data_IF_623099377908
#
_entry.id   IF_623099377908
#
_cell.length_a   1.000
_cell.length_b   1.000
_cell.length_c   1.000
_cell.angle_alpha   90.00
_cell.angle_beta   90.00
_cell.angle_gamma   90.00
#
_symmetry.space_group_name_H-M   'P 1'
#
loop_
_entity.id
_entity.type
_entity.pdbx_description
1 polymer ?
#
# COMPACT_ATOMS: atom_id res chain seq x y z
N UNK A 1 -11.10 -16.33 34.30
CA UNK A 1 -11.68 -17.92 33.72
C UNK A 1 -10.79 -18.06 32.80
N UNK A 2 -9.89 -18.98 32.51
CA UNK A 2 -9.03 -19.51 31.49
C UNK A 2 -9.43 -20.33 30.24
N UNK A 3 -8.95 -21.17 29.39
CA UNK A 3 -8.87 -21.92 28.11
C UNK A 3 -9.84 -22.88 28.75
N UNK A 4 -10.88 -23.84 28.05
CA UNK A 4 -11.18 -25.17 28.38
C UNK A 4 -10.03 -26.44 28.31
N UNK A 5 -9.42 -27.15 29.24
CA UNK A 5 -9.03 -28.09 28.59
C UNK A 5 -9.12 -29.85 28.65
N UNK A 6 -10.15 -29.77 28.49
CA UNK A 6 -10.77 -31.35 28.59
C UNK A 6 -10.81 -31.54 27.11
N UNK A 7 -10.24 -32.95 26.73
CA UNK A 7 -10.14 -34.06 25.72
C UNK A 7 -11.02 -33.78 24.39
N UNK A 8 -12.60 -33.67 25.02
CA UNK A 8 -13.49 -33.22 23.89
C UNK A 8 -13.99 -31.91 23.73
N UNK A 9 -12.84 -31.05 24.05
CA UNK A 9 -13.30 -29.37 23.73
C UNK A 9 -12.46 -28.61 22.70
N UNK A 10 -12.27 -29.40 21.47
CA UNK A 10 -11.38 -29.26 20.33
C UNK A 10 -12.51 -28.32 19.35
N UNK A 11 -13.46 -28.42 18.89
CA UNK A 11 -14.18 -27.55 18.67
C UNK A 11 -14.44 -26.16 19.09
N UNK A 12 -14.91 -25.80 20.73
CA UNK A 12 -14.67 -24.46 21.56
C UNK A 12 -13.16 -24.06 21.44
N UNK A 13 -12.60 -24.45 21.34
CA UNK A 13 -10.92 -23.98 21.27
C UNK A 13 -10.87 -23.38 19.25
N UNK A 14 -11.38 -24.50 18.79
CA UNK A 14 -11.29 -23.54 17.31
C UNK A 14 -11.75 -22.49 17.19
N UNK A 15 -13.37 -22.37 17.50
CA UNK A 15 -14.40 -21.20 17.32
C UNK A 15 -14.12 -20.15 18.42
N UNK A 16 -13.27 -20.56 19.27
CA UNK A 16 -12.77 -18.98 20.27
C UNK A 16 -11.45 -18.77 19.41
N UNK A 17 -10.42 -19.46 18.85
CA UNK A 17 -9.42 -18.49 17.83
C UNK A 17 -9.77 -18.42 16.51
N UNK A 18 -11.03 -18.73 15.87
CA UNK A 18 -11.30 -18.21 14.74
C UNK A 18 -12.14 -17.07 14.96
N UNK A 19 -12.69 -16.32 16.37
CA UNK A 19 -13.37 -15.41 16.80
C UNK A 19 -12.43 -13.67 17.51
N UNK A 20 -11.11 -15.07 17.56
CA UNK A 20 -9.98 -14.03 18.29
C UNK A 20 -9.37 -13.42 16.93
N UNK A 21 -9.09 -14.35 16.40
CA UNK A 21 -8.07 -13.97 15.04
C UNK A 21 -8.85 -12.84 14.16
N UNK A 22 -10.88 -12.11 14.80
CA UNK A 22 -10.87 -11.10 13.98
C UNK A 22 -10.43 -9.99 14.71
N UNK A 23 -9.55 -10.29 15.96
CA UNK A 23 -9.00 -8.88 16.87
C UNK A 23 -7.73 -8.75 15.89
N UNK A 24 -7.34 -9.64 15.24
CA UNK A 24 -5.91 -9.04 14.51
C UNK A 24 -6.48 -8.19 13.73
N UNK A 25 -5.50 -6.92 13.83
CA UNK A 25 -5.43 -5.83 12.19
C UNK A 25 -5.32 -6.46 11.06
N UNK A 26 -4.04 -7.24 10.96
CA UNK A 26 -3.43 -7.57 9.49
C UNK A 26 -4.42 -8.58 9.14
N UNK A 27 -4.94 -9.66 9.78
CA UNK A 27 -5.78 -10.70 9.58
C UNK A 27 -7.01 -10.38 8.88
N UNK A 28 -7.36 -8.65 9.56
CA UNK A 28 -8.76 -8.30 9.52
C UNK A 28 -8.74 -7.49 8.00
N UNK A 29 -6.99 -6.85 8.01
CA UNK A 29 -7.16 -6.51 6.44
C UNK A 29 -7.64 -6.97 5.56
N UNK A 30 -6.49 -8.51 5.76
CA UNK A 30 -6.48 -9.04 4.45
C UNK A 30 -7.53 -10.18 4.16
N UNK A 31 -8.62 -10.41 5.42
CA UNK A 31 -9.61 -10.98 4.92
C UNK A 31 -11.04 -10.31 4.86
N UNK A 32 -11.10 -8.55 5.16
CA UNK A 32 -11.93 -8.08 4.82
C UNK A 32 -11.71 -7.23 3.37
N UNK A 33 -10.76 -7.63 2.72
CA UNK A 33 -10.14 -7.36 1.43
C UNK A 33 -10.39 -5.12 1.29
N UNK A 34 -10.31 -4.91 2.18
CA UNK A 34 -10.03 -3.36 2.66
C UNK A 34 -8.76 -2.83 1.40
N UNK A 35 -7.85 -3.89 0.77
CA UNK A 35 -6.72 -3.65 -0.07
C UNK A 35 -7.01 -3.48 -1.84
N UNK A 36 -8.05 -3.96 -1.77
CA UNK A 36 -8.75 -4.05 -3.00
C UNK A 36 -9.69 -2.64 -2.94
N UNK A 37 -10.72 -2.48 -1.84
CA UNK A 37 -11.74 -1.51 -1.81
C UNK A 37 -11.62 -0.59 -1.87
N UNK A 38 -9.92 0.03 -0.98
CA UNK A 38 -9.80 1.42 -0.64
C UNK A 38 -8.16 1.31 -0.85
N UNK A 39 -7.36 0.54 -1.44
CA UNK A 39 -5.77 1.10 -1.33
C UNK A 39 -6.04 1.86 -3.18
N UNK A 40 -5.48 3.06 -3.17
CA UNK A 40 -5.32 3.73 -4.56
C UNK A 40 -4.59 3.02 -5.56
N UNK A 41 -4.15 2.07 -4.89
CA UNK A 41 -3.07 1.24 -6.26
C UNK A 41 -3.78 -0.25 -6.54
N UNK A 42 -4.96 -0.30 -5.57
CA UNK A 42 -5.78 -1.65 -6.05
C UNK A 42 -5.06 -2.60 -5.26
N UNK A 43 -3.79 -2.95 -4.79
CA UNK A 43 -3.42 -4.12 -3.96
C UNK A 43 -1.96 -4.23 -5.19
N UNK A 44 -1.92 -3.51 -6.15
CA UNK A 44 -0.57 -3.25 -6.65
C UNK A 44 0.51 -2.78 -6.22
N UNK A 45 1.91 -3.14 -6.41
CA UNK A 45 2.89 -1.97 -5.56
C UNK A 45 3.30 -1.24 -6.42
N UNK A 46 3.04 -0.70 -7.82
CA UNK A 46 2.75 0.74 -8.42
C UNK A 46 1.36 0.71 -9.27
N UNK A 47 1.35 1.99 -9.46
CA UNK A 47 0.27 2.29 -10.47
C UNK A 47 1.15 3.58 -11.12
N UNK A 48 0.17 3.86 -12.39
CA UNK A 48 0.50 4.78 -13.35
C UNK A 48 -0.70 5.41 -13.55
N UNK A 49 -0.33 7.45 -13.31
CA UNK A 49 -1.01 8.21 -13.05
C UNK A 49 -0.57 9.73 -13.82
N UNK A 50 -1.71 10.24 -13.98
CA UNK A 50 -1.56 11.76 -14.89
C UNK A 50 -1.39 12.55 -13.44
N UNK A 51 -0.02 13.46 -14.02
CA UNK A 51 -0.31 15.19 -12.97
C UNK A 51 -0.97 15.99 -13.49
N UNK A 52 -2.05 16.33 -12.14
CA UNK A 52 -3.02 17.00 -12.05
C UNK A 52 -2.87 19.07 -12.30
N UNK A 53 -1.60 18.92 -11.24
CA UNK A 53 -1.54 20.34 -11.01
C UNK A 53 -0.09 20.60 -10.61
N UNK A 54 1.26 20.78 -11.48
CA UNK A 54 2.53 21.20 -11.46
C UNK A 54 3.10 21.95 -12.05
N UNK A 55 4.43 22.32 -12.15
CA UNK A 55 5.54 22.52 -13.41
C UNK A 55 4.88 21.77 -14.45
N UNK A 56 4.77 20.77 -14.69
CA UNK A 56 5.01 19.57 -15.27
C UNK A 56 3.22 19.00 -15.35
N UNK A 57 2.35 19.41 -15.60
CA UNK A 57 0.61 19.03 -16.07
C UNK A 57 0.53 17.94 -17.23
N UNK A 58 -0.58 17.06 -16.73
CA UNK A 58 -0.60 16.15 -17.90
C UNK A 58 0.69 14.97 -18.41
N UNK A 59 1.88 15.61 -17.20
CA UNK A 59 2.81 14.57 -17.65
C UNK A 59 2.13 12.77 -16.94
N UNK A 60 2.36 11.56 -17.64
CA UNK A 60 2.73 10.56 -17.05
C UNK A 60 3.59 10.03 -16.23
N UNK A 61 3.11 9.26 -15.15
CA UNK A 61 3.76 9.07 -13.89
C UNK A 61 3.72 7.99 -13.15
N UNK A 62 4.80 6.93 -12.76
CA UNK A 62 4.92 5.82 -12.05
C UNK A 62 4.70 6.34 -10.94
N UNK A 63 4.10 5.89 -10.12
CA UNK A 63 3.74 5.95 -8.46
C UNK A 63 3.77 4.74 -7.71
N UNK A 64 4.41 5.02 -6.40
CA UNK A 64 4.70 3.46 -5.52
C UNK A 64 4.38 4.29 -4.14
N UNK A 65 4.23 2.62 -3.42
CA UNK A 65 4.28 3.19 -1.78
C UNK A 65 5.18 3.54 -1.10
N UNK A 66 5.12 4.72 -0.17
CA UNK A 66 6.55 4.78 0.60
C UNK A 66 7.17 3.88 2.02
N UNK A 67 6.34 2.94 1.73
CA UNK A 67 6.97 1.49 1.99
C UNK A 67 6.55 1.07 3.95
N UNK A 68 5.08 1.99 4.34
CA UNK A 68 4.86 2.14 5.66
C UNK A 68 3.23 1.25 5.69
N UNK A 69 3.13 0.52 4.69
CA UNK A 69 2.20 0.09 4.57
C UNK A 69 0.51 0.63 3.90
N UNK A 70 0.94 1.86 3.52
CA UNK A 70 -0.24 3.10 3.32
C UNK A 70 -0.17 3.63 4.69
N UNK A 71 0.72 3.63 5.19
CA UNK A 71 1.05 5.03 5.95
C UNK A 71 2.32 5.62 5.57
N UNK A 72 1.53 7.11 6.16
CA UNK A 72 2.73 8.47 5.76
C UNK A 72 3.82 8.44 6.38
N UNK A 73 4.96 8.82 5.58
CA UNK A 73 6.20 8.80 6.52
C UNK A 73 6.91 10.12 6.51
N UNK A 74 7.68 10.20 7.39
CA UNK A 74 8.66 11.45 7.82
C UNK A 74 8.06 12.22 8.11
N UNK A 75 7.94 13.92 8.03
CA UNK A 75 7.42 14.72 8.39
C UNK A 75 6.18 15.74 7.91
N UNK A 76 6.13 14.88 6.36
CA UNK A 76 4.95 15.40 5.27
C UNK A 76 3.68 14.93 5.33
N UNK A 77 2.63 15.56 6.23
CA UNK A 77 0.92 14.86 6.56
C UNK A 77 0.65 14.74 5.38
N UNK A 78 -0.12 13.38 4.97
CA UNK A 78 -1.34 12.62 4.30
C UNK A 78 -0.70 12.07 3.09
N UNK A 79 1.21 12.19 2.86
CA UNK A 79 1.53 11.78 1.70
C UNK A 79 2.15 10.39 2.05
N UNK A 80 1.62 9.31 1.45
CA UNK A 80 1.55 7.83 1.44
C UNK A 80 2.41 7.53 0.28
N UNK A 81 2.79 8.31 -1.04
CA UNK A 81 3.23 8.14 -2.44
C UNK A 81 4.31 8.85 -2.62
N UNK A 82 5.25 7.90 -3.58
CA UNK A 82 6.07 8.80 -4.16
C UNK A 82 6.43 8.20 -5.60
N UNK A 83 6.84 9.31 -6.76
CA UNK A 83 7.09 9.38 -8.28
C UNK A 83 8.60 8.65 -7.92
N UNK A 84 8.45 7.87 -8.76
CA UNK A 84 9.26 6.85 -9.38
C UNK A 84 9.80 7.29 -11.10
N UNK A 85 8.95 7.34 -11.61
CA UNK A 85 9.38 8.35 -13.29
C UNK A 85 8.43 8.87 -13.44
N UNK A 86 9.02 9.80 -14.67
CA UNK A 86 8.19 10.58 -15.00
C UNK A 86 8.25 10.17 -16.68
N UNK A 87 7.23 10.45 -17.64
CA UNK A 87 7.37 10.01 -19.11
C UNK A 87 8.32 9.23 -19.24
N UNK A 88 8.28 7.64 -18.97
CA UNK A 88 9.01 6.32 -18.51
C UNK A 88 10.27 6.51 -18.52
N UNK A 89 10.79 7.41 -18.18
CA UNK A 89 12.13 7.73 -17.30
C UNK A 89 11.89 7.80 -16.01
N UNK A 90 13.23 7.15 -15.16
CA UNK A 90 13.58 6.90 -14.00
C UNK A 90 13.90 8.57 -13.82
N UNK A 91 13.44 8.81 -12.51
CA UNK A 91 13.55 10.40 -11.53
C UNK A 91 15.10 10.33 -11.13
N UNK A 92 15.66 9.04 -10.96
CA UNK A 92 17.32 9.25 -10.54
C UNK A 92 17.89 9.15 -11.60
N UNK A 93 17.47 8.85 -12.51
CA UNK A 93 18.06 8.69 -14.07
C UNK A 93 18.35 10.07 -14.44
N UNK A 94 17.31 11.17 -14.56
CA UNK A 94 16.93 12.51 -14.67
C UNK A 94 17.72 13.14 -13.29
N UNK A 95 17.69 13.32 -12.24
CA UNK A 95 18.46 14.04 -11.10
C UNK A 95 19.54 13.93 -11.07
N UNK A 96 20.36 12.46 -11.71
CA UNK A 96 21.69 12.29 -12.20
C UNK A 96 22.29 12.73 -13.54
N UNK A 97 21.12 13.19 -14.12
CA UNK A 97 22.07 13.65 -15.58
C UNK A 97 22.21 12.52 -16.71
N UNK A 98 21.78 10.84 -16.01
CA UNK A 98 22.44 10.07 -16.76
C UNK A 98 21.50 9.93 -18.22
N UNK A 99 19.99 10.29 -18.15
CA UNK A 99 19.02 10.30 -19.33
C UNK A 99 18.53 11.71 -19.22
N UNK A 100 18.30 12.85 -20.50
CA UNK A 100 17.32 13.78 -20.56
C UNK A 100 15.85 13.06 -20.77
N UNK A 101 15.21 13.93 -19.95
CA UNK A 101 14.01 14.45 -20.78
C UNK A 101 13.07 14.11 -21.98
N UNK A 102 12.56 13.61 -22.61
CA UNK A 102 11.90 13.35 -23.80
C UNK A 102 10.74 14.56 -23.87
N UNK A 103 11.12 15.51 -24.57
CA UNK A 103 10.13 16.59 -24.55
C UNK A 103 9.47 16.21 -25.96
N UNK A 104 8.03 15.58 -26.31
CA UNK A 104 7.78 15.51 -27.26
C UNK A 104 6.60 16.40 -27.43
#
# INVERSE_FOLDING_TARGET
MGKPCGLRTARKLNNHRRKQRWHDKDYKKSHLGSDWKSDPLGGASHAKGIVIQSMYENDEVLVAGLGRKGRAVGDIPGVHFKIVKVADVSLWALYKGKKERSYS
#
